data_IF_018417516464
#
_entry.id   IF_018417516464
#
_cell.length_a   1.000
_cell.length_b   1.000
_cell.length_c   1.000
_cell.angle_alpha   90.00
_cell.angle_beta   90.00
_cell.angle_gamma   90.00
#
_symmetry.space_group_name_H-M   'P 1'
#
loop_
_entity.id
_entity.type
_entity.pdbx_description
1 polymer ?
#
# COMPACT_ATOMS: atom_id res chain seq x y z
N UNK A 1 -1.63 2.60 20.97
CA UNK A 1 -2.60 3.31 20.13
C UNK A 1 -3.41 4.45 21.14
N UNK A 2 -3.61 4.49 22.57
CA UNK A 2 -4.52 5.30 23.14
C UNK A 2 -3.20 6.70 23.27
N UNK A 3 -1.83 6.29 23.60
CA UNK A 3 -0.81 7.56 23.78
C UNK A 3 -0.80 8.36 21.85
N UNK A 4 -0.83 7.49 20.81
CA UNK A 4 -0.81 8.41 19.82
C UNK A 4 -2.73 9.03 19.17
N UNK A 5 -3.62 8.61 20.19
CA UNK A 5 -4.74 9.07 19.94
C UNK A 5 -4.54 10.67 20.43
N UNK A 6 -4.02 10.18 22.19
CA UNK A 6 -3.81 11.75 22.86
C UNK A 6 -2.90 12.47 22.20
N UNK A 7 -2.07 12.04 21.51
CA UNK A 7 -1.59 13.23 20.38
C UNK A 7 -1.53 13.93 19.58
N UNK A 8 -2.65 12.91 18.99
CA UNK A 8 -3.35 13.70 17.57
C UNK A 8 -4.70 14.14 18.05
N UNK A 9 -5.08 14.46 19.30
CA UNK A 9 -6.03 14.66 19.85
C UNK A 9 -7.46 14.24 19.97
N UNK A 10 -7.39 12.83 19.17
CA UNK A 10 -8.44 11.82 18.42
C UNK A 10 -9.36 11.35 20.07
N UNK A 11 -8.57 11.36 21.09
CA UNK A 11 -9.50 10.93 22.34
C UNK A 11 -10.31 12.38 22.65
N UNK A 12 -10.58 13.71 22.17
CA UNK A 12 -11.07 14.58 22.24
C UNK A 12 -12.53 15.22 21.42
N UNK A 13 -12.66 13.94 20.68
CA UNK A 13 -13.96 13.83 19.63
C UNK A 13 -14.95 14.25 20.10
N UNK A 14 -15.56 14.82 21.24
CA UNK A 14 -16.53 14.97 22.06
C UNK A 14 -16.44 16.67 21.95
N UNK A 15 -14.76 16.97 22.11
CA UNK A 15 -14.63 18.66 22.07
C UNK A 15 -14.62 19.22 20.98
N UNK A 16 -14.47 18.83 20.05
CA UNK A 16 -14.51 19.74 18.78
C UNK A 16 -15.90 18.82 17.55
N UNK A 17 -16.91 18.57 18.57
CA UNK A 17 -18.40 18.42 17.60
C UNK A 17 -17.79 17.31 16.68
N UNK A 18 -17.06 16.35 16.87
CA UNK A 18 -16.83 15.56 15.09
C UNK A 18 -17.46 14.44 15.13
N UNK A 19 -18.56 13.82 14.15
CA UNK A 19 -19.91 13.49 13.25
C UNK A 19 -18.50 11.82 13.31
N UNK A 20 -17.58 11.44 12.81
CA UNK A 20 -16.89 10.74 12.96
C UNK A 20 -16.09 10.12 13.53
N UNK A 21 -15.82 9.10 14.48
CA UNK A 21 -15.07 8.69 15.24
C UNK A 21 -13.37 8.24 14.47
N UNK A 22 -12.61 8.96 14.55
CA UNK A 22 -11.06 8.52 14.09
C UNK A 22 -9.92 7.48 15.04
N UNK A 23 -9.50 6.20 13.99
CA UNK A 23 -9.05 5.83 15.17
C UNK A 23 -7.36 6.00 14.32
N UNK A 24 -6.13 5.90 15.42
CA UNK A 24 -4.84 6.31 14.90
C UNK A 24 -4.77 4.39 14.31
N UNK A 25 -4.37 4.39 13.27
CA UNK A 25 -3.86 3.43 12.45
C UNK A 25 -1.95 2.85 12.61
N UNK A 26 -1.50 3.77 12.17
CA UNK A 26 -0.04 3.56 12.56
C UNK A 26 0.31 4.90 12.62
N UNK A 27 2.00 5.15 13.28
CA UNK A 27 2.97 6.13 13.30
C UNK A 27 3.97 5.77 12.82
N UNK A 28 4.83 6.77 11.46
CA UNK A 28 5.90 6.63 10.60
C UNK A 28 6.78 7.41 11.00
N UNK A 29 7.95 7.22 11.02
CA UNK A 29 9.32 7.86 11.32
C UNK A 29 9.94 8.35 10.05
N UNK A 30 10.21 9.35 9.24
CA UNK A 30 10.95 9.73 8.30
C UNK A 30 12.27 10.13 8.73
N UNK A 31 13.35 9.09 8.49
CA UNK A 31 14.86 9.37 8.82
C UNK A 31 15.38 10.03 7.55
N UNK A 32 16.61 11.02 7.65
CA UNK A 32 17.45 11.28 6.47
C UNK A 32 18.53 10.33 6.40
N UNK A 33 18.76 10.43 5.19
CA UNK A 33 19.51 8.45 5.39
C UNK A 33 21.35 8.80 5.92
N UNK A 34 20.99 9.98 6.53
CA UNK A 34 22.96 10.42 7.15
C UNK A 34 22.46 10.00 8.59
N UNK A 35 21.14 10.27 9.59
CA UNK A 35 21.30 9.97 11.07
C UNK A 35 20.39 8.60 10.89
N UNK A 36 21.67 7.87 12.02
CA UNK A 36 21.26 7.10 12.33
C UNK A 36 19.68 6.94 13.55
N UNK A 37 18.56 6.75 13.23
CA UNK A 37 17.99 7.19 14.37
C UNK A 37 17.89 5.49 15.47
N UNK A 38 18.66 5.76 16.58
CA UNK A 38 18.23 4.48 17.93
C UNK A 38 16.83 4.69 18.01
N UNK A 39 16.47 2.58 18.23
CA UNK A 39 15.16 2.25 18.08
C UNK A 39 14.54 2.81 19.50
N UNK A 40 15.42 3.18 20.59
CA UNK A 40 14.74 3.74 21.89
C UNK A 40 14.48 5.27 21.47
N UNK A 41 13.68 5.61 20.85
CA UNK A 41 12.90 6.84 20.57
C UNK A 41 11.80 6.69 20.71
N UNK A 42 11.07 5.78 21.81
CA UNK A 42 9.58 5.72 21.95
C UNK A 42 9.24 7.50 22.40
N UNK A 43 8.07 7.70 22.00
CA UNK A 43 7.51 8.84 22.05
C UNK A 43 7.29 9.17 23.74
N UNK A 44 7.90 10.02 24.94
CA UNK A 44 8.31 9.56 26.50
C UNK A 44 6.11 10.23 26.06
N UNK A 45 6.29 8.95 27.48
CA UNK A 45 4.34 9.58 28.19
C UNK A 45 4.25 11.22 28.35
N UNK A 46 5.69 11.46 29.22
CA UNK A 46 5.51 13.06 29.54
C UNK A 46 5.56 13.94 28.20
N UNK A 47 6.01 13.88 26.88
CA UNK A 47 6.22 14.51 25.86
C UNK A 47 4.37 14.16 25.24
N UNK A 48 3.70 13.58 25.31
CA UNK A 48 2.66 13.46 24.88
C UNK A 48 1.69 13.87 25.48
N UNK A 49 1.52 13.77 27.02
CA UNK A 49 0.85 14.14 28.14
C UNK A 49 1.18 16.00 27.93
N UNK A 50 2.20 16.51 27.43
CA UNK A 50 2.48 17.77 27.52
C UNK A 50 1.80 18.49 26.07
N UNK A 51 1.66 17.90 25.05
CA UNK A 51 0.90 18.28 23.87
C UNK A 51 -0.65 18.03 24.45
N UNK A 52 -0.92 17.07 24.93
CA UNK A 52 -2.63 16.48 25.10
C UNK A 52 -3.09 17.42 25.55
N UNK A 53 -2.46 18.07 27.05
CA UNK A 53 -2.66 19.32 28.41
C UNK A 53 -2.41 20.70 27.38
N UNK A 54 -2.18 20.79 25.99
CA UNK A 54 -1.44 22.31 25.51
C UNK A 54 -3.20 22.90 24.88
N UNK A 55 -3.21 23.66 24.33
CA UNK A 55 -3.73 24.45 23.95
C UNK A 55 -4.10 24.03 22.36
N UNK A 56 -5.39 23.30 21.77
CA UNK A 56 -5.84 23.17 20.77
C UNK A 56 -6.78 23.71 19.90
N UNK A 57 -6.09 24.63 18.76
CA UNK A 57 -6.95 25.18 18.20
C UNK A 57 -7.71 24.60 16.92
N UNK A 58 -8.58 24.99 16.42
CA UNK A 58 -8.81 25.17 14.58
C UNK A 58 -10.55 24.30 14.89
N UNK A 59 -10.89 23.64 14.22
CA UNK A 59 -12.31 22.72 13.96
C UNK A 59 -11.42 21.87 13.23
N UNK A 60 -12.25 20.39 13.66
CA UNK A 60 -12.01 18.96 12.49
C UNK A 60 -12.57 19.14 11.42
N UNK A 61 -11.95 18.80 10.38
CA UNK A 61 -12.61 18.75 8.89
C UNK A 61 -13.77 17.54 9.23
N UNK A 62 -14.71 18.06 8.49
CA UNK A 62 -15.37 17.01 8.03
C UNK A 62 -15.09 16.22 6.71
N UNK A 63 -15.13 15.25 6.88
CA UNK A 63 -14.56 14.12 5.64
C UNK A 63 -16.03 14.10 4.50
N UNK A 64 -16.94 13.90 5.49
CA UNK A 64 -18.15 13.81 4.34
C UNK A 64 -19.51 14.23 4.59
N UNK A 65 -20.49 15.37 3.48
CA UNK A 65 -21.55 16.12 3.87
C UNK A 65 -22.13 15.36 4.48
N UNK A 66 -22.21 13.90 4.48
CA UNK A 66 -23.35 12.85 5.12
C UNK A 66 -22.78 11.79 5.77
N UNK A 67 -23.35 11.46 7.16
CA UNK A 67 -22.27 10.83 8.05
C UNK A 67 -23.23 8.88 8.39
N UNK A 68 -22.73 8.39 7.56
CA UNK A 68 -23.70 6.89 7.63
C UNK A 68 -23.28 6.12 8.68
N UNK A 69 -23.33 6.09 9.74
CA UNK A 69 -22.41 4.91 10.93
C UNK A 69 -22.28 3.72 10.27
N UNK A 70 -21.60 3.07 10.62
CA UNK A 70 -20.85 1.77 9.91
C UNK A 70 -20.67 1.03 11.34
N UNK A 71 -21.56 0.38 12.31
CA UNK A 71 -21.66 -0.42 13.21
C UNK A 71 -20.28 -1.78 13.35
N UNK A 72 -20.04 -2.02 12.20
CA UNK A 72 -19.04 -3.06 11.30
C UNK A 72 -17.75 -2.93 11.69
N UNK A 73 -17.74 -1.36 11.21
CA UNK A 73 -16.26 -0.36 11.51
C UNK A 73 -15.92 -0.49 13.09
N UNK A 74 -16.83 0.53 13.72
CA UNK A 74 -15.83 0.18 15.48
C UNK A 74 -16.27 -1.22 15.92
N UNK A 75 -16.86 -1.99 15.16
CA UNK A 75 -16.93 -3.44 16.02
C UNK A 75 -14.91 -4.29 15.99
N UNK A 76 -14.71 -3.77 14.37
CA UNK A 76 -13.58 -4.74 14.10
C UNK A 76 -12.34 -3.40 14.57
N UNK A 77 -12.68 -1.62 14.60
CA UNK A 77 -11.51 -1.35 15.54
C UNK A 77 -11.47 -1.75 17.10
N UNK A 78 -12.51 -2.06 17.60
CA UNK A 78 -12.20 -2.38 19.15
C UNK A 78 -12.05 -3.91 19.42
N UNK A 79 -11.83 -4.34 18.18
CA UNK A 79 -11.51 -6.16 18.36
C UNK A 79 -9.98 -6.07 18.09
N UNK A 80 -9.70 -5.02 16.88
CA UNK A 80 -8.16 -4.62 16.49
C UNK A 80 -7.30 -3.94 17.62
N UNK A 81 -8.03 -3.26 18.66
CA UNK A 81 -7.53 -2.60 19.63
C UNK A 81 -5.93 -3.28 20.32
N UNK A 82 -5.75 -3.27 20.56
CA UNK A 82 -4.30 -4.33 21.09
C UNK A 82 -4.53 -4.70 22.84
N UNK A 83 -5.60 -5.20 23.34
CA UNK A 83 -5.17 -5.47 25.19
C UNK A 83 -3.98 -5.27 25.46
N UNK A 84 -3.79 -4.70 26.34
CA UNK A 84 -2.57 -4.49 27.46
C UNK A 84 -2.04 -6.08 27.53
N UNK A 85 -1.93 -6.81 26.95
CA UNK A 85 -1.21 -8.05 27.63
C UNK A 85 0.35 -8.13 27.88
N UNK A 86 0.55 -8.61 29.08
CA UNK A 86 1.88 -8.29 29.51
C UNK A 86 2.57 -9.59 28.36
N UNK A 87 2.67 -9.62 26.82
CA UNK A 87 3.32 -9.74 26.20
C UNK A 87 4.69 -8.99 26.18
N UNK A 88 5.77 -9.23 27.10
CA UNK A 88 6.67 -8.80 26.34
C UNK A 88 7.33 -8.59 24.95
N UNK A 89 7.24 -7.51 24.67
CA UNK A 89 7.29 -7.29 22.97
C UNK A 89 8.57 -8.01 22.44
N UNK A 90 8.12 -9.52 22.13
CA UNK A 90 9.37 -10.02 21.35
C UNK A 90 9.59 -9.35 20.56
N UNK A 91 11.25 -9.14 20.42
CA UNK A 91 12.00 -8.67 19.37
C UNK A 91 11.14 -8.46 18.07
N UNK A 92 10.99 -7.45 17.61
CA UNK A 92 10.50 -7.49 15.86
C UNK A 92 11.15 -8.91 15.15
N UNK A 93 10.30 -9.70 14.90
CA UNK A 93 10.66 -10.86 14.34
C UNK A 93 11.62 -10.33 12.85
N UNK A 94 12.94 -10.12 13.90
CA UNK A 94 13.59 -10.26 11.64
C UNK A 94 14.62 -11.45 11.62
N UNK A 95 13.63 -12.60 11.82
CA UNK A 95 12.93 -12.52 10.27
C UNK A 95 13.49 -12.20 9.43
N UNK A 96 14.48 -11.88 9.03
CA UNK A 96 14.61 -11.23 7.80
C UNK A 96 14.29 -12.30 6.82
N UNK A 97 13.41 -11.96 5.82
CA UNK A 97 13.05 -12.73 4.92
C UNK A 97 14.32 -12.85 4.01
N UNK A 98 15.37 -13.74 4.22
CA UNK A 98 15.84 -14.73 3.39
C UNK A 98 14.90 -14.63 1.78
N UNK A 99 15.13 -13.58 0.94
CA UNK A 99 14.30 -14.04 0.15
C UNK A 99 15.43 -14.48 -0.47
N UNK A 100 15.01 -16.03 -1.29
CA UNK A 100 16.40 -16.86 -1.36
C UNK A 100 16.81 -16.44 -2.74
N UNK A 101 15.83 -15.59 -3.44
CA UNK A 101 16.29 -14.74 -4.53
C UNK A 101 16.42 -13.54 -5.12
N UNK A 102 17.63 -12.50 -4.20
CA UNK A 102 17.78 -11.33 -4.38
C UNK A 102 17.30 -10.98 -6.12
N UNK A 103 16.70 -10.15 -6.23
CA UNK A 103 16.45 -10.02 -7.15
C UNK A 103 17.77 -8.47 -7.55
N UNK A 104 18.85 -9.19 -8.52
CA UNK A 104 19.71 -8.34 -8.64
C UNK A 104 19.32 -6.86 -8.68
N UNK A 105 19.66 -6.25 -8.04
CA UNK A 105 19.31 -4.68 -8.02
C UNK A 105 20.43 -4.25 -9.09
N UNK A 106 21.12 -4.94 -9.57
CA UNK A 106 22.08 -4.34 -10.84
C UNK A 106 21.64 -4.32 -12.30
N UNK A 107 20.25 -4.74 -12.32
CA UNK A 107 19.05 -4.56 -13.71
C UNK A 107 18.67 -3.18 -13.48
N UNK A 108 18.45 -2.65 -12.37
CA UNK A 108 17.23 -1.55 -12.48
C UNK A 108 18.29 -0.15 -12.38
N UNK A 109 19.71 -0.12 -12.41
CA UNK A 109 20.36 0.77 -12.65
C UNK A 109 20.17 1.52 -13.90
N UNK A 110 19.40 1.86 -14.48
CA UNK A 110 18.58 2.59 -15.28
C UNK A 110 19.05 4.31 -14.77
N UNK A 111 19.92 4.96 -15.32
CA UNK A 111 20.24 6.33 -15.09
C UNK A 111 19.15 6.75 -14.82
N UNK A 112 18.38 7.39 -13.72
CA UNK A 112 17.45 7.91 -13.75
C UNK A 112 17.48 9.39 -14.37
N UNK A 113 17.46 9.89 -15.36
CA UNK A 113 17.60 11.24 -15.81
C UNK A 113 17.00 12.25 -15.57
N UNK A 114 15.71 11.67 -14.47
CA UNK A 114 14.71 12.63 -14.06
C UNK A 114 14.68 12.53 -12.41
N UNK A 115 15.73 12.88 -11.46
CA UNK A 115 15.49 12.73 -10.40
C UNK A 115 14.99 14.01 -10.06
N UNK A 116 13.67 13.99 -9.42
CA UNK A 116 12.75 14.92 -9.28
C UNK A 116 12.93 15.08 -7.36
N UNK A 117 12.75 16.04 -7.10
CA UNK A 117 12.81 16.58 -5.57
C UNK A 117 11.86 16.08 -5.02
N UNK A 118 12.10 15.56 -3.79
CA UNK A 118 10.95 14.71 -2.81
C UNK A 118 9.57 15.99 -2.55
N UNK A 119 10.39 17.10 -2.18
CA UNK A 119 9.15 18.27 -1.70
C UNK A 119 8.63 18.65 -3.73
N UNK A 120 8.90 18.30 -4.59
CA UNK A 120 8.28 18.86 -5.73
C UNK A 120 7.67 17.67 -5.46
N UNK A 121 7.40 16.92 -5.48
CA UNK A 121 6.54 14.82 -6.00
C UNK A 121 5.44 14.85 -4.78
N UNK A 122 5.90 16.15 -3.56
CA UNK A 122 4.57 15.59 -2.32
C UNK A 122 3.95 16.85 -2.93
N UNK A 123 4.27 18.31 -3.14
CA UNK A 123 3.50 18.75 -3.65
C UNK A 123 2.54 19.13 -4.59
N UNK A 124 2.75 18.51 -5.43
CA UNK A 124 2.06 18.38 -7.23
C UNK A 124 1.54 16.95 -7.30
N UNK A 125 1.88 15.86 -6.37
CA UNK A 125 0.83 14.73 -6.45
C UNK A 125 -0.53 15.03 -5.97
N UNK A 126 -1.83 14.88 -6.86
CA UNK A 126 -2.65 14.56 -6.91
C UNK A 126 -3.17 12.93 -6.68
N UNK A 127 -4.68 13.31 -6.28
CA UNK A 127 -5.02 11.60 -6.57
C UNK A 127 -6.34 11.92 -7.74
N UNK A 128 -5.97 11.18 -9.16
CA UNK A 128 -7.02 10.91 -9.95
C UNK A 128 -8.29 10.95 -9.82
N UNK A 129 -9.12 11.62 -10.48
CA UNK A 129 -10.60 11.74 -10.40
C UNK A 129 -11.39 10.97 -11.73
N UNK A 130 -10.62 10.90 -12.76
CA UNK A 130 -10.85 10.57 -13.91
C UNK A 130 -9.25 10.60 -14.47
N UNK A 131 -9.87 9.49 -15.74
CA UNK A 131 -8.75 8.92 -16.87
C UNK A 131 -9.34 8.94 -18.13
N UNK A 132 -8.57 9.67 -19.39
CA UNK A 132 -9.08 9.73 -20.21
C UNK A 132 -9.43 8.77 -21.25
N UNK A 133 -9.23 6.98 -20.78
CA UNK A 133 -9.56 5.98 -21.58
C UNK A 133 -9.00 5.89 -22.71
N UNK A 134 -8.24 6.22 -23.21
CA UNK A 134 -7.26 6.19 -24.38
C UNK A 134 -5.87 6.62 -24.11
N UNK A 135 -5.30 6.88 -23.06
CA UNK A 135 -3.66 6.61 -23.16
C UNK A 135 -3.15 5.69 -22.77
N UNK A 136 -2.18 5.07 -22.94
CA UNK A 136 -1.56 4.42 -23.17
C UNK A 136 -0.07 4.60 -22.49
N UNK A 137 0.63 3.44 -21.83
CA UNK A 137 1.90 3.02 -21.03
C UNK A 137 2.34 1.92 -22.21
N UNK A 138 4.32 1.98 -21.86
CA UNK A 138 4.79 0.89 -22.10
C UNK A 138 4.82 -0.08 -21.11
N UNK A 139 5.23 -1.24 -21.71
CA UNK A 139 5.48 -2.37 -20.64
C UNK A 139 6.51 -2.11 -20.19
N UNK A 140 7.61 -1.26 -20.23
CA UNK A 140 8.28 -1.38 -19.68
C UNK A 140 8.08 -0.34 -18.50
N UNK A 141 7.59 0.94 -18.54
CA UNK A 141 6.96 1.76 -18.04
C UNK A 141 6.00 0.51 -16.77
N UNK A 142 4.94 0.07 -17.44
CA UNK A 142 4.46 -0.99 -16.03
C UNK A 142 5.29 -2.37 -15.67
N UNK A 143 6.17 -2.89 -16.25
CA UNK A 143 7.08 -3.38 -15.60
C UNK A 143 7.56 -2.91 -14.35
N UNK A 144 7.96 -1.66 -14.31
CA UNK A 144 8.84 -0.77 -13.37
C UNK A 144 8.07 -0.57 -12.19
N UNK A 145 6.71 0.03 -12.20
CA UNK A 145 5.73 0.35 -11.79
C UNK A 145 5.58 -1.16 -10.37
N UNK A 146 5.48 -2.10 -11.31
CA UNK A 146 5.44 -3.32 -10.67
C UNK A 146 6.44 -3.78 -9.92
N UNK A 147 7.88 -3.42 -10.12
CA UNK A 147 8.85 -4.38 -9.64
C UNK A 147 9.38 -3.31 -8.09
N UNK A 148 8.00 -2.14 -8.58
CA UNK A 148 8.35 -1.29 -7.07
C UNK A 148 7.32 -1.64 -5.96
N UNK A 149 6.09 -2.48 -5.84
CA UNK A 149 5.31 -2.88 -4.99
C UNK A 149 5.99 -4.57 -4.68
N UNK A 150 7.11 -4.72 -5.41
CA UNK A 150 7.52 -6.46 -4.96
C UNK A 150 8.29 -6.25 -3.99
N UNK A 151 8.54 -6.75 -2.46
CA UNK A 151 9.41 -7.07 -1.78
C UNK A 151 10.61 -6.85 -2.29
N UNK A 152 11.42 -5.93 -1.33
CA UNK A 152 13.20 -6.33 -1.84
C UNK A 152 13.77 -5.54 -0.81
N UNK A 153 14.44 -6.81 0.06
CA UNK A 153 16.00 -6.19 1.13
C UNK A 153 16.82 -5.35 0.94
N UNK A 154 16.94 -4.40 1.36
CA UNK A 154 17.94 -3.33 1.43
C UNK A 154 16.87 -1.93 0.75
N UNK A 155 15.63 -2.20 0.69
CA UNK A 155 14.82 -1.42 0.44
C UNK A 155 14.01 -0.85 1.35
N UNK A 156 14.20 0.82 1.57
CA UNK A 156 13.71 1.56 2.53
C UNK A 156 11.96 1.35 3.23
N UNK A 157 11.34 1.18 1.80
CA UNK A 157 9.85 1.02 1.98
C UNK A 157 9.72 -0.19 2.74
N UNK A 158 10.58 -1.37 2.59
CA UNK A 158 10.47 -3.06 3.02
C UNK A 158 10.84 -3.11 4.04
N UNK A 159 11.92 -2.59 3.94
CA UNK A 159 12.90 -2.81 5.37
C UNK A 159 12.11 -2.64 6.76
N UNK A 160 10.58 -1.63 6.72
CA UNK A 160 10.28 -0.76 7.35
C UNK A 160 8.93 -1.92 7.44
N UNK A 161 8.47 -2.63 6.90
CA UNK A 161 7.63 -3.88 7.03
C UNK A 161 8.14 -4.97 7.49
N UNK A 162 8.17 -5.27 8.76
CA UNK A 162 7.84 -6.80 8.81
C UNK A 162 7.64 -7.97 8.78
N UNK A 163 6.71 -8.06 7.97
CA UNK A 163 6.18 -9.04 7.32
C UNK A 163 5.79 -9.33 6.11
N UNK A 164 6.03 -10.63 5.76
CA UNK A 164 5.62 -10.89 4.58
C UNK A 164 4.27 -10.55 3.87
N UNK A 165 4.46 -10.69 2.36
CA UNK A 165 3.60 -10.04 1.47
C UNK A 165 2.28 -10.81 1.66
N UNK A 166 1.13 -10.71 2.71
CA UNK A 166 -0.27 -11.81 2.23
C UNK A 166 -0.80 -11.55 1.27
N UNK A 167 -0.83 -10.25 0.66
CA UNK A 167 -1.61 -9.64 -0.35
C UNK A 167 -1.26 -9.69 -1.81
N UNK A 168 -1.40 -10.56 -2.44
CA UNK A 168 -1.46 -10.65 -4.03
C UNK A 168 -2.06 -9.38 -4.97
N UNK A 169 -1.67 -9.33 -6.10
CA UNK A 169 -2.73 -8.40 -6.93
C UNK A 169 -2.84 -8.88 -8.17
N UNK A 170 -4.60 -8.64 -8.23
CA UNK A 170 -5.22 -9.06 -9.25
C UNK A 170 -5.21 -7.61 -10.20
N UNK A 171 -4.72 -7.95 -11.66
CA UNK A 171 -4.37 -6.46 -12.27
C UNK A 171 -5.73 -7.04 -13.76
N UNK A 172 -6.28 -5.82 -14.02
CA UNK A 172 -6.93 -5.66 -15.25
C UNK A 172 -6.05 -4.84 -16.00
N UNK A 173 -5.47 -5.23 -17.23
CA UNK A 173 -4.57 -4.36 -17.95
C UNK A 173 -5.48 -4.51 -19.31
N UNK A 174 -5.61 -3.15 -19.60
CA UNK A 174 -6.28 -3.00 -21.07
C UNK A 174 -5.08 -2.19 -22.08
N UNK A 175 -4.53 -1.01 -21.72
CA UNK A 175 -3.73 -0.21 -22.84
C UNK A 175 -2.40 -0.33 -22.78
N UNK A 176 -1.75 -1.33 -22.46
CA UNK A 176 -0.06 -1.54 -21.94
C UNK A 176 0.42 -1.94 -23.06
N UNK A 177 0.94 -1.10 -23.51
CA UNK A 177 1.86 -1.23 -25.33
C UNK A 177 2.86 -2.25 -25.24
N UNK A 178 2.49 -3.75 -26.03
CA UNK A 178 3.58 -4.69 -26.11
C UNK A 178 2.89 -5.74 -25.06
N UNK A 179 1.78 -5.55 -24.36
CA UNK A 179 1.18 -6.97 -23.32
C UNK A 179 -0.45 -6.73 -24.11
N UNK A 180 -0.78 -8.07 -23.61
CA UNK A 180 -2.38 -8.70 -24.36
C UNK A 180 -3.28 -7.83 -23.26
N UNK A 181 -4.23 -7.28 -23.73
CA UNK A 181 -5.06 -7.24 -22.70
C UNK A 181 -5.78 -8.43 -22.05
N UNK A 182 -5.79 -8.48 -20.44
CA UNK A 182 -6.61 -9.64 -20.13
C UNK A 182 -6.33 -9.10 -18.64
N UNK A 183 -6.68 -10.30 -17.85
CA UNK A 183 -6.46 -10.31 -16.22
C UNK A 183 -4.88 -11.12 -16.32
N UNK A 184 -4.25 -10.36 -14.91
CA UNK A 184 -3.13 -10.62 -14.70
C UNK A 184 -3.15 -10.95 -13.41
N UNK A 185 -1.66 -12.30 -12.48
CA UNK A 185 -1.52 -12.03 -11.43
C UNK A 185 -0.38 -11.72 -11.36
N UNK A 186 -0.01 -10.75 -10.29
CA UNK A 186 1.24 -10.51 -9.55
C UNK A 186 1.50 -11.19 -7.91
N UNK A 187 2.13 -12.03 -7.97
CA UNK A 187 2.65 -13.01 -6.98
C UNK A 187 3.70 -12.60 -5.89
N UNK A 188 3.32 -11.63 -5.39
CA UNK A 188 4.23 -10.89 -4.44
C UNK A 188 4.90 -11.82 -3.21
N UNK A 189 4.48 -13.03 -2.99
CA UNK A 189 5.21 -14.01 -2.04
C UNK A 189 5.61 -15.10 -3.21
N UNK A 190 6.83 -15.52 -3.97
CA UNK A 190 6.64 -16.94 -4.73
C UNK A 190 6.35 -18.47 -4.30
N UNK A 191 6.50 -18.39 -2.50
CA UNK A 191 6.34 -19.56 -2.00
C UNK A 191 4.54 -20.12 -1.95
N UNK A 192 3.87 -19.16 -2.52
CA UNK A 192 2.29 -19.19 -2.80
C UNK A 192 2.03 -19.03 -4.09
N UNK A 193 3.09 -19.32 -4.60
CA UNK A 193 2.61 -19.26 -6.32
C UNK A 193 1.95 -21.15 -6.34
N UNK A 194 2.03 -21.93 -6.17
CA UNK A 194 1.68 -23.05 -5.90
C UNK A 194 0.29 -23.52 -5.66
N UNK A 195 0.07 -22.53 -4.28
CA UNK A 195 -1.48 -22.85 -3.72
C UNK A 195 -2.20 -21.85 -4.44
N UNK A 196 -1.99 -20.50 -4.96
CA UNK A 196 -3.10 -20.11 -5.76
C UNK A 196 -3.33 -21.02 -6.85
N UNK A 197 -2.29 -21.84 -7.86
CA UNK A 197 -2.52 -21.99 -9.03
C UNK A 197 -3.75 -23.17 -8.92
N UNK A 198 -3.59 -23.86 -7.79
CA UNK A 198 -3.80 -25.02 -7.42
C UNK A 198 -5.62 -24.36 -6.78
N UNK A 199 -5.78 -23.18 -6.24
CA UNK A 199 -6.54 -22.57 -5.23
C UNK A 199 -7.70 -21.68 -6.69
N UNK A 200 -7.10 -21.25 -7.74
CA UNK A 200 -7.71 -20.68 -8.60
C UNK A 200 -9.08 -21.41 -9.83
N UNK A 201 -9.16 -20.44 -10.62
CA UNK A 201 -9.66 -21.27 -11.45
C UNK A 201 -8.65 -22.44 -12.61
N UNK A 202 -8.95 -23.52 -12.81
CA UNK A 202 -8.39 -24.43 -12.99
C UNK A 202 -8.30 -23.95 -14.85
N UNK A 203 -8.83 -22.56 -15.90
CA UNK A 203 -8.80 -22.50 -16.92
C UNK A 203 -7.71 -21.30 -17.27
N UNK A 204 -7.03 -20.65 -15.66
CA UNK A 204 -5.69 -19.89 -15.77
C UNK A 204 -4.87 -20.09 -16.15
N UNK A 205 -4.44 -19.81 -17.00
CA UNK A 205 -3.27 -19.69 -18.13
C UNK A 205 -1.96 -19.71 -17.19
N UNK A 206 -1.59 -18.94 -16.50
CA UNK A 206 -0.52 -18.73 -15.66
C UNK A 206 0.98 -18.75 -16.18
N UNK A 207 0.27 -17.55 -17.75
CA UNK A 207 1.83 -17.76 -18.70
C UNK A 207 2.34 -16.52 -18.39
N UNK A 208 3.55 -16.76 -18.25
CA UNK A 208 4.53 -15.28 -17.71
C UNK A 208 4.17 -14.44 -19.24
N UNK A 209 4.23 -13.46 -18.97
CA UNK A 209 4.24 -12.29 -20.39
C UNK A 209 5.32 -12.23 -21.06
N UNK A 210 5.20 -12.22 -22.41
CA UNK A 210 6.88 -11.45 -23.08
C UNK A 210 7.85 -10.70 -22.77
N UNK A 211 8.80 -10.65 -22.95
CA UNK A 211 10.00 -10.17 -22.52
C UNK A 211 9.74 -9.55 -20.83
N UNK A 212 8.59 -9.92 -19.85
CA UNK A 212 9.20 -10.25 -18.16
C UNK A 212 9.68 -9.99 -17.61
N UNK A 213 10.82 -9.32 -17.30
CA UNK A 213 11.68 -9.46 -15.91
C UNK A 213 11.53 -10.81 -15.39
N UNK A 214 12.63 -12.02 -15.39
CA UNK A 214 12.42 -13.24 -14.87
C UNK A 214 12.30 -12.35 -12.90
N UNK A 215 12.64 -11.01 -12.70
CA UNK A 215 12.57 -11.10 -11.15
C UNK A 215 11.19 -10.82 -10.97
N UNK A 216 10.23 -10.70 -12.13
CA UNK A 216 9.10 -9.93 -11.82
C UNK A 216 8.00 -11.50 -11.33
N UNK A 217 7.10 -11.67 -10.83
CA UNK A 217 6.63 -13.09 -10.85
C UNK A 217 5.43 -12.57 -10.86
N UNK A 218 4.95 -12.26 -12.71
CA UNK A 218 3.73 -11.66 -13.34
C UNK A 218 3.16 -12.79 -14.21
N UNK A 219 2.05 -13.15 -14.22
CA UNK A 219 1.32 -13.88 -14.98
C UNK A 219 0.38 -13.22 -15.82
N UNK A 220 -0.27 -13.71 -16.66
CA UNK A 220 -1.38 -13.74 -17.63
C UNK A 220 -2.01 -15.12 -17.35
N UNK A 221 -3.78 -14.63 -16.80
CA UNK A 221 -4.41 -15.66 -16.19
C UNK A 221 -5.08 -15.89 -17.48
N UNK A 222 -5.84 -14.43 -18.36
CA UNK A 222 -6.91 -14.76 -19.40
C UNK A 222 -6.87 -13.44 -20.35
N UNK A 223 -6.73 -14.37 -21.30
CA UNK A 223 -6.39 -13.04 -22.31
C UNK A 223 -8.00 -12.65 -22.79
N UNK A 224 -8.50 -11.54 -22.60
CA UNK A 224 -10.08 -11.00 -22.88
C UNK A 224 -10.05 -9.38 -22.41
N UNK A 225 -11.18 -8.65 -23.25
CA UNK A 225 -11.65 -7.40 -22.67
C UNK A 225 -11.97 -7.40 -21.52
N UNK A 226 -11.16 -6.33 -20.13
CA UNK A 226 -11.46 -6.71 -19.22
C UNK A 226 -12.04 -5.18 -18.44
N UNK A 227 -12.21 -4.41 -19.24
CA UNK A 227 -12.46 -3.07 -18.94
C UNK A 227 -13.63 -2.82 -18.41
N UNK A 228 -14.77 -3.35 -18.88
CA UNK A 228 -16.19 -3.39 -18.07
C UNK A 228 -15.98 -4.08 -16.85
N UNK A 229 -15.83 -5.28 -16.89
CA UNK A 229 -15.14 -6.46 -15.48
C UNK A 229 -14.51 -5.68 -14.44
N UNK A 230 -13.71 -4.65 -14.68
CA UNK A 230 -12.54 -3.80 -13.70
C UNK A 230 -13.93 -3.07 -13.17
N UNK A 231 -14.64 -2.43 -13.79
CA UNK A 231 -15.47 -1.05 -13.38
C UNK A 231 -16.72 -1.88 -12.32
N UNK A 232 -16.98 -2.36 -13.11
CA UNK A 232 -18.36 -3.54 -12.56
C UNK A 232 -17.52 -4.16 -10.93
N UNK A 233 -16.52 -4.71 -10.67
CA UNK A 233 -15.95 -5.59 -9.49
C UNK A 233 -15.21 -4.13 -8.72
N UNK A 234 -15.25 -2.95 -9.15
CA UNK A 234 -14.83 -1.92 -8.52
C UNK A 234 -15.64 -0.67 -8.29
N UNK A 235 -16.89 -1.32 -7.73
CA UNK A 235 -18.28 -0.80 -7.40
C UNK A 235 -18.76 0.28 -8.77
N UNK A 236 -19.02 0.04 -9.38
CA UNK A 236 -19.41 0.44 -11.16
C UNK A 236 -18.58 1.69 -11.28
N UNK A 237 -17.15 2.00 -10.69
CA UNK A 237 -15.99 2.73 -10.90
C UNK A 237 -15.58 3.10 -12.33
N UNK A 238 -16.00 4.08 -13.27
CA UNK A 238 -15.72 3.90 -14.69
C UNK A 238 -13.86 4.43 -14.39
N UNK A 239 -13.07 4.85 -13.84
CA UNK A 239 -11.96 4.63 -13.65
C UNK A 239 -11.06 3.90 -13.54
N UNK A 240 -11.67 2.58 -13.11
CA UNK A 240 -10.94 1.26 -12.87
C UNK A 240 -10.62 0.90 -14.72
N UNK A 241 -11.87 1.27 -15.19
CA UNK A 241 -11.57 0.85 -16.76
C UNK A 241 -11.13 1.31 -17.88
N UNK A 242 -11.09 2.87 -17.04
CA UNK A 242 -10.54 3.52 -18.23
C UNK A 242 -9.01 4.00 -17.43
N UNK A 243 -8.12 3.75 -16.99
CA UNK A 243 -6.93 3.59 -16.87
C UNK A 243 -6.19 2.70 -17.69
N UNK A 244 -5.18 2.67 -18.09
CA UNK A 244 -4.47 1.60 -18.87
C UNK A 244 -4.01 0.56 -18.58
N UNK A 245 -4.20 0.16 -16.98
CA UNK A 245 -4.50 -0.87 -16.00
C UNK A 245 -5.18 -0.23 -15.26
N UNK A 246 -5.87 -1.56 -14.03
CA UNK A 246 -5.98 -1.22 -12.93
C UNK A 246 -5.87 -2.60 -11.82
#
# INVERSE_FOLDING_TARGET
>A
DEAISQLLGLNRFNDFEMEEKETPDLLAVIVPSNDTLKPSQSLKQESIQKIANGKWYGKANKLNEEYYPWEIIDMVSDACEEQKSDCDIKKPCTQLFSVTHPVPVNDVKQERKNTFLAGHIIRQRRSAVAMDGVTSITKAQFYEMLSRVIPVVGSMLWDSIAQRPFIHLGLFVHRVVGLIPGLYALVRDPEKLSLLQTSMHAEFQWKTPLECPQSLPLFLLEEKEVQNLAASVSCGQDIAGAGAFS
#
